data_IF_942203412494
#
_entry.id   IF_942203412494
#
_cell.length_a   1.000
_cell.length_b   1.000
_cell.length_c   1.000
_cell.angle_alpha   90.00
_cell.angle_beta   90.00
_cell.angle_gamma   90.00
#
_symmetry.space_group_name_H-M   'P 1'
#
loop_
_entity.id
_entity.type
_entity.pdbx_description
1 polymer ?
#
# COMPACT_ATOMS: atom_id res chain seq x y z
N UNK A 1 -13.12 9.23 -11.72
CA UNK A 1 -12.80 7.94 -11.36
C UNK A 1 -12.12 8.48 -10.00
N UNK A 2 -12.47 7.38 -9.07
CA UNK A 2 -12.12 7.17 -7.83
C UNK A 2 -10.59 6.96 -7.25
N UNK A 3 -9.74 7.64 -6.75
CA UNK A 3 -8.43 7.15 -6.40
C UNK A 3 -8.04 6.50 -5.26
N UNK A 4 -7.44 5.82 -5.22
CA UNK A 4 -7.10 4.89 -3.91
C UNK A 4 -5.33 4.53 -3.88
N UNK A 5 -4.94 4.90 -2.66
CA UNK A 5 -3.96 4.39 -2.60
C UNK A 5 -4.27 3.13 -1.57
N UNK A 6 -3.03 1.96 -1.74
CA UNK A 6 -2.43 1.19 -0.88
C UNK A 6 -1.15 1.20 -0.79
N UNK A 7 -1.06 1.48 0.51
CA UNK A 7 0.27 0.87 1.32
C UNK A 7 1.12 -0.12 1.38
N UNK A 8 2.64 -0.48 0.90
CA UNK A 8 3.15 -1.35 1.60
C UNK A 8 4.16 -1.60 1.74
N UNK A 9 4.29 -2.19 3.17
CA UNK A 9 5.31 -2.47 3.76
C UNK A 9 6.31 -3.66 3.48
N UNK A 10 7.32 -3.98 4.25
CA UNK A 10 7.75 -5.38 4.34
C UNK A 10 7.05 -6.47 5.43
N UNK A 11 6.52 -7.20 4.97
CA UNK A 11 5.76 -8.16 5.71
C UNK A 11 4.08 -7.87 5.84
N UNK A 12 3.92 -6.88 4.66
CA UNK A 12 2.39 -6.71 4.58
C UNK A 12 1.54 -8.18 4.18
N UNK A 13 0.16 -8.32 4.67
CA UNK A 13 -0.68 -9.20 4.51
C UNK A 13 -1.22 -9.41 3.20
N UNK A 14 -0.68 -10.57 2.35
CA UNK A 14 -1.07 -10.39 0.91
C UNK A 14 -2.14 -10.57 0.34
N UNK A 15 -3.23 -11.70 0.84
CA UNK A 15 -4.23 -11.65 0.48
C UNK A 15 -4.97 -10.35 0.85
N UNK A 16 -5.32 -9.60 2.03
CA UNK A 16 -5.68 -8.26 1.89
C UNK A 16 -5.38 -7.40 1.00
N UNK A 17 -3.87 -7.46 0.64
CA UNK A 17 -3.40 -6.30 -0.55
C UNK A 17 -3.98 -6.35 -1.88
N UNK A 18 -4.01 -7.72 -2.54
CA UNK A 18 -4.13 -7.87 -3.54
C UNK A 18 -5.66 -7.96 -3.60
N UNK A 19 -6.61 -9.04 -2.36
CA UNK A 19 -8.19 -8.60 -3.01
C UNK A 19 -8.65 -7.08 -3.26
N UNK A 20 -8.31 -6.47 -1.79
CA UNK A 20 -8.70 -5.28 -2.06
C UNK A 20 -8.23 -3.97 -3.60
N UNK A 21 -6.75 -5.07 -3.74
CA UNK A 21 -6.49 -4.09 -5.26
C UNK A 21 -7.10 -5.02 -6.51
N UNK A 22 -7.61 -5.79 -6.60
CA UNK A 22 -8.27 -6.50 -7.72
C UNK A 22 -9.39 -6.05 -7.29
N UNK A 23 -10.13 -5.98 -6.18
CA UNK A 23 -12.00 -5.65 -6.32
C UNK A 23 -12.27 -4.21 -7.00
N UNK A 24 -11.26 -3.54 -6.03
CA UNK A 24 -11.38 -1.56 -6.34
C UNK A 24 -10.79 -1.15 -7.91
N UNK A 25 -9.97 -2.12 -8.64
CA UNK A 25 -10.13 -1.86 -9.71
C UNK A 25 -11.14 -2.30 -10.68
N UNK A 26 -11.43 -3.56 -10.34
CA UNK A 26 -12.90 -4.11 -11.22
C UNK A 26 -13.92 -3.17 -10.65
N UNK A 27 -13.87 -2.23 -9.92
CA UNK A 27 -15.33 -1.63 -9.66
C UNK A 27 -14.68 -0.15 -10.50
N UNK A 28 -13.54 -0.18 -11.24
CA UNK A 28 -13.03 1.44 -11.93
C UNK A 28 -12.63 2.21 -10.85
N UNK A 29 -12.44 1.93 -10.06
CA UNK A 29 -11.13 3.26 -9.60
C UNK A 29 -9.73 2.79 -9.77
N UNK A 30 -9.14 4.10 -9.69
CA UNK A 30 -7.24 4.07 -9.94
C UNK A 30 -6.47 3.90 -8.56
N UNK A 31 -5.98 2.21 -8.28
CA UNK A 31 -5.55 2.34 -7.30
C UNK A 31 -3.71 1.87 -7.33
N UNK A 32 -3.09 3.29 -6.91
CA UNK A 32 -2.10 3.37 -7.07
C UNK A 32 -1.00 1.81 -5.66
N UNK A 33 -0.33 1.61 -5.47
CA UNK A 33 0.24 0.42 -4.77
C UNK A 33 1.67 1.30 -4.39
N UNK A 34 1.71 2.30 -3.41
CA UNK A 34 2.94 2.27 -2.43
C UNK A 34 3.38 2.17 -1.77
N UNK A 35 5.00 1.53 -2.00
CA UNK A 35 6.05 0.82 -0.37
C UNK A 35 6.68 2.19 0.24
N UNK A 36 7.01 1.89 1.75
CA UNK A 36 7.94 2.59 1.85
C UNK A 36 9.28 1.99 2.11
N UNK A 37 9.61 1.25 0.99
CA UNK A 37 10.93 1.17 0.65
C UNK A 37 11.15 0.96 -1.18
N UNK A 38 12.22 0.91 -1.59
CA UNK A 38 12.72 1.02 -2.97
C UNK A 38 12.03 -1.10 -3.56
N UNK A 39 12.07 -1.38 -4.44
CA UNK A 39 12.47 -2.77 -5.40
C UNK A 39 11.40 -3.06 -4.86
N UNK A 40 11.17 -4.78 -5.24
CA UNK A 40 10.06 -5.71 -4.70
C UNK A 40 10.05 -5.80 -3.57
N UNK A 41 8.92 -5.70 -2.70
CA UNK A 41 8.45 -5.87 -1.25
C UNK A 41 8.08 -6.93 -0.89
N UNK A 42 8.87 -8.16 0.00
CA UNK A 42 8.01 -9.04 0.44
C UNK A 42 7.34 -9.38 1.26
N UNK A 43 5.99 -9.81 0.88
CA UNK A 43 4.98 -9.96 2.15
C UNK A 43 5.24 -10.89 3.18
N UNK A 44 4.79 -11.38 4.03
CA UNK A 44 4.51 -11.89 4.96
C UNK A 44 4.74 -13.76 4.95
N UNK A 45 4.14 -13.80 3.68
CA UNK A 45 4.40 -15.43 3.29
C UNK A 45 5.11 -15.55 1.98
N UNK A 46 6.14 -14.67 1.75
CA UNK A 46 7.35 -14.99 0.74
C UNK A 46 6.83 -14.47 -0.82
N UNK A 47 5.03 -13.54 -0.62
CA UNK A 47 4.98 -13.20 -1.85
C UNK A 47 5.80 -11.63 -2.10
N UNK A 48 6.33 -11.21 -3.52
CA UNK A 48 6.91 -10.17 -3.25
C UNK A 48 6.18 -9.00 -4.90
N UNK A 49 5.68 -8.10 -4.52
CA UNK A 49 4.88 -7.25 -5.08
C UNK A 49 6.24 -6.28 -5.71
N UNK A 50 6.40 -5.60 -6.77
CA UNK A 50 6.70 -4.39 -7.50
C UNK A 50 5.70 -3.50 -7.28
N UNK A 51 6.11 -1.89 -6.20
CA UNK A 51 5.00 -1.21 -6.06
C UNK A 51 4.56 -0.03 -7.62
N UNK A 52 4.21 0.56 -7.64
CA UNK A 52 3.64 1.69 -8.42
C UNK A 52 4.54 3.07 -8.04
N UNK A 53 4.75 2.89 -6.99
CA UNK A 53 5.65 4.15 -6.27
C UNK A 53 6.15 3.99 -5.29
N UNK A 54 7.21 4.96 -4.76
CA UNK A 54 7.26 5.19 -3.46
C UNK A 54 6.33 6.04 -2.28
N UNK A 55 6.05 5.81 -1.12
CA UNK A 55 5.25 6.07 -0.33
C UNK A 55 5.92 7.92 -0.38
N UNK A 56 7.01 8.60 -0.18
CA UNK A 56 7.70 9.73 -0.40
C UNK A 56 7.40 10.54 -1.49
N UNK A 57 6.99 9.73 -2.03
CA UNK A 57 6.47 10.84 -4.23
C UNK A 57 4.98 10.67 -4.14
N UNK A 58 4.32 10.45 -2.83
CA UNK A 58 2.73 10.15 -3.02
C UNK A 58 2.56 11.92 -2.32
N UNK A 59 1.48 12.53 -2.66
CA UNK A 59 0.68 13.48 -2.33
C UNK A 59 -0.83 13.26 -1.77
N UNK A 60 -0.93 13.58 -0.46
CA UNK A 60 -2.06 13.85 0.43
C UNK A 60 -3.38 14.06 -1.02
N UNK A 61 -3.54 14.78 -1.64
CA UNK A 61 -4.59 15.99 -1.64
C UNK A 61 -5.17 14.69 -3.23
N UNK A 62 -4.61 13.67 -3.45
CA UNK A 62 -4.51 13.04 -5.05
C UNK A 62 -5.37 11.84 -4.06
N UNK A 63 -5.89 11.50 -2.96
CA UNK A 63 -7.03 9.77 -3.06
C UNK A 63 -8.01 10.00 -2.17
N UNK A 64 -8.91 9.27 -2.97
CA UNK A 64 -10.48 9.32 -1.88
C UNK A 64 -10.54 8.48 -0.67
N UNK A 65 -9.38 7.58 -0.93
CA UNK A 65 -9.41 6.14 0.56
C UNK A 65 -7.83 5.87 0.61
N UNK A 66 -7.34 5.70 1.53
CA UNK A 66 -6.11 4.79 1.84
C UNK A 66 -6.34 3.69 2.00
N UNK A 67 -5.92 2.85 1.63
CA UNK A 67 -5.92 1.34 2.52
C UNK A 67 -4.88 1.21 2.99
N UNK A 68 -4.82 0.70 4.73
CA UNK A 68 -3.20 -0.17 5.09
C UNK A 68 -3.30 -1.56 5.58
N UNK A 69 -3.04 -2.23 4.93
CA UNK A 69 -2.83 -4.08 4.72
C UNK A 69 -2.68 -4.11 6.25
N UNK A 70 -2.93 -5.20 6.39
CA UNK A 70 -2.14 -5.52 8.04
C UNK A 70 -0.98 -6.35 7.60
N UNK A 71 -0.55 -7.45 8.85
CA UNK A 71 0.70 -8.26 8.48
C UNK A 71 1.69 -7.87 9.15
N UNK A 72 2.49 -9.18 9.89
CA UNK A 72 3.37 -8.19 10.65
C UNK A 72 4.86 -9.14 10.37
N UNK A 73 6.16 -8.08 10.30
CA UNK A 73 6.16 -6.79 10.47
C UNK A 73 5.42 -5.88 9.85
N UNK A 74 4.67 -6.47 8.55
CA UNK A 74 4.42 -4.78 7.76
C UNK A 74 3.31 -3.75 8.74
N UNK A 75 2.57 -4.16 9.38
CA UNK A 75 2.16 -2.95 9.88
C UNK A 75 2.81 -2.19 11.49
N UNK A 76 3.62 -3.04 11.62
CA UNK A 76 4.84 -2.37 12.65
C UNK A 76 5.76 -1.17 11.68
N UNK A 77 5.90 -1.99 10.52
CA UNK A 77 6.78 -0.86 9.31
C UNK A 77 5.56 0.39 8.80
N UNK A 78 4.61 0.12 8.71
CA UNK A 78 3.81 1.38 8.81
C UNK A 78 3.77 2.16 9.75
N UNK A 79 3.49 1.32 11.00
CA UNK A 79 3.51 2.48 12.47
C UNK A 79 4.85 3.38 12.28
N UNK A 80 6.37 3.15 12.30
CA UNK A 80 7.34 3.58 11.78
C UNK A 80 7.49 4.69 11.19
N UNK A 81 7.09 4.94 9.98
CA UNK A 81 6.79 5.49 8.63
C UNK A 81 6.15 6.80 9.07
N UNK A 82 7.38 7.97 9.30
CA UNK A 82 6.51 9.34 9.18
C UNK A 82 5.87 9.96 8.03
N UNK A 83 5.94 9.26 7.03
CA UNK A 83 5.01 9.72 5.57
C UNK A 83 3.62 9.11 5.65
N UNK A 84 3.41 7.52 6.03
CA UNK A 84 2.24 6.97 6.70
C UNK A 84 1.29 7.90 7.34
N UNK A 85 2.07 8.85 8.58
CA UNK A 85 1.33 9.22 9.65
C UNK A 85 1.18 10.62 8.79
N UNK A 86 1.36 10.78 8.45
CA UNK A 86 0.93 12.08 7.57
C UNK A 86 -0.13 11.98 6.90
N UNK A 87 -0.43 10.81 6.34
CA UNK A 87 -1.15 10.48 5.30
C UNK A 87 -2.67 10.33 6.10
N UNK A 88 -2.76 10.37 7.58
CA UNK A 88 -4.22 9.72 8.44
C UNK A 88 -4.51 10.40 9.39
#
# INVERSE_FOLDING_TARGET
MKKVLVTLAPGFEEIETISVVDILRRAGARVTLAATEEGPIEGSRGVSILPDALIDQVSEEEFDLIVLPGGQPGTANLQKNEKVKSLI
#
